data_IF_672687287199
#
_entry.id   IF_672687287199
#
_cell.length_a   1.000
_cell.length_b   1.000
_cell.length_c   1.000
_cell.angle_alpha   90.00
_cell.angle_beta   90.00
_cell.angle_gamma   90.00
#
_symmetry.space_group_name_H-M   'P 1'
#
loop_
_entity.id
_entity.type
_entity.pdbx_description
1 polymer ?
#
# COMPACT_ATOMS: atom_id res chain seq x y z
N UNK A 1 -4.03 13.88 -19.20
CA UNK A 1 -4.33 12.21 -19.29
C UNK A 1 -5.72 12.01 -18.39
N UNK A 2 -7.04 11.70 -19.01
CA UNK A 2 -8.14 11.60 -17.96
C UNK A 2 -8.07 9.98 -18.04
N UNK A 3 -8.60 9.39 -17.26
CA UNK A 3 -9.47 8.07 -17.07
C UNK A 3 -10.63 8.00 -17.29
N UNK A 4 -11.47 7.42 -17.61
CA UNK A 4 -12.69 7.19 -18.49
C UNK A 4 -13.22 5.97 -17.31
N UNK A 5 -14.44 6.53 -15.58
CA UNK A 5 -14.79 5.79 -15.39
C UNK A 5 -16.26 5.30 -16.03
N UNK A 6 -17.16 4.34 -15.58
CA UNK A 6 -18.48 3.86 -15.75
C UNK A 6 -19.00 2.74 -14.86
N UNK A 7 -20.10 3.46 -14.59
CA UNK A 7 -21.42 2.35 -13.86
C UNK A 7 -21.19 2.87 -12.45
N UNK A 8 -20.69 4.52 -12.00
CA UNK A 8 -20.53 4.91 -11.05
C UNK A 8 -20.99 6.13 -10.97
N UNK A 9 -21.10 7.09 -10.06
CA UNK A 9 -21.85 8.19 -9.90
C UNK A 9 -20.86 8.88 -9.22
N UNK A 10 -19.71 10.21 -10.10
CA UNK A 10 -18.77 10.86 -9.87
C UNK A 10 -19.07 12.19 -9.31
N UNK A 11 -20.47 12.52 -8.90
CA UNK A 11 -20.71 13.96 -8.45
C UNK A 11 -20.37 14.10 -6.75
N UNK A 12 -20.11 13.04 -6.36
CA UNK A 12 -19.95 13.36 -5.01
C UNK A 12 -18.14 13.26 -5.30
N UNK A 13 -17.39 12.75 -5.70
CA UNK A 13 -16.41 12.93 -6.36
C UNK A 13 -15.78 14.74 -6.38
N UNK A 14 -16.46 14.72 -7.01
CA UNK A 14 -16.75 16.24 -7.63
C UNK A 14 -16.61 17.24 -6.89
N UNK A 15 -17.81 16.86 -5.92
CA UNK A 15 -17.66 17.96 -4.49
C UNK A 15 -16.93 17.85 -3.63
N UNK A 16 -16.03 16.74 -3.55
CA UNK A 16 -15.09 17.10 -2.59
C UNK A 16 -13.74 17.59 -3.10
N UNK A 17 -13.55 17.04 -4.38
CA UNK A 17 -12.37 18.02 -4.84
C UNK A 17 -12.76 19.43 -4.99
N UNK A 18 -14.10 19.88 -5.52
CA UNK A 18 -14.28 21.18 -5.09
C UNK A 18 -14.22 21.74 -3.30
N UNK A 19 -14.45 21.11 -2.74
CA UNK A 19 -14.45 21.49 -1.24
C UNK A 19 -12.28 21.70 -1.10
N UNK A 20 -11.80 20.71 -1.34
CA UNK A 20 -10.28 20.64 -1.56
C UNK A 20 -10.00 22.01 -2.30
N UNK A 21 -10.36 22.44 -3.21
CA UNK A 21 -9.94 23.64 -4.17
C UNK A 21 -10.42 24.74 -2.73
N UNK A 22 -11.43 24.90 -2.24
CA UNK A 22 -12.07 26.06 -1.59
C UNK A 22 -10.68 25.96 -0.55
N UNK A 23 -10.63 24.96 0.11
CA UNK A 23 -10.01 24.65 1.24
C UNK A 23 -8.51 25.19 1.17
N UNK A 24 -7.62 25.28 -0.12
CA UNK A 24 -6.49 25.63 -0.64
C UNK A 24 -6.47 26.95 -0.99
N UNK A 25 -7.49 27.51 -1.43
CA UNK A 25 -7.98 29.24 -1.30
C UNK A 25 -7.46 29.48 0.08
N UNK A 26 -8.22 28.99 1.34
CA UNK A 26 -8.31 29.66 2.09
C UNK A 26 -6.83 29.57 3.16
N UNK A 27 -6.21 28.39 2.43
CA UNK A 27 -5.34 28.22 3.23
C UNK A 27 -3.88 28.94 2.43
N UNK A 28 -4.09 29.25 1.11
CA UNK A 28 -3.12 30.48 0.08
C UNK A 28 -3.06 31.78 1.05
N UNK A 29 -4.27 32.48 1.44
CA UNK A 29 -4.32 33.66 1.68
C UNK A 29 -3.74 34.02 3.20
N UNK A 30 -3.55 32.97 4.12
CA UNK A 30 -3.03 32.81 5.57
C UNK A 30 -1.56 32.48 5.16
N UNK A 31 -0.79 32.54 4.40
CA UNK A 31 0.61 32.01 3.81
C UNK A 31 1.34 32.89 3.51
N UNK A 32 0.92 33.91 3.11
CA UNK A 32 1.85 35.33 3.00
C UNK A 32 3.21 35.64 3.46
N UNK A 33 3.41 34.75 4.67
CA UNK A 33 4.71 34.94 5.45
C UNK A 33 5.21 33.56 6.22
N UNK A 34 4.95 32.80 5.73
CA UNK A 34 5.80 31.44 5.53
C UNK A 34 6.19 30.90 4.97
N UNK A 35 7.49 29.89 5.71
CA UNK A 35 8.44 29.10 5.05
C UNK A 35 8.09 28.29 4.79
N UNK A 36 8.55 27.96 2.97
CA UNK A 36 8.54 26.64 2.66
C UNK A 36 8.35 25.82 3.23
N UNK A 37 7.84 24.62 2.72
CA UNK A 37 6.91 24.32 1.77
C UNK A 37 5.46 24.94 2.14
N UNK A 38 4.46 25.07 0.84
CA UNK A 38 3.23 25.73 1.27
C UNK A 38 2.79 24.59 1.85
N UNK A 39 1.41 25.09 2.24
CA UNK A 39 -0.01 24.08 2.93
C UNK A 39 -0.56 24.17 1.79
N UNK A 40 -0.85 22.84 1.05
CA UNK A 40 -1.83 22.38 0.61
C UNK A 40 -2.12 21.27 -0.02
N UNK A 41 -2.89 21.05 -0.35
CA UNK A 41 -4.06 19.20 -0.13
C UNK A 41 -4.13 19.34 -2.09
N UNK A 42 -3.41 18.42 -2.40
CA UNK A 42 -3.30 18.37 -3.75
C UNK A 42 -4.55 17.62 -4.34
N UNK A 43 -5.27 17.92 -5.33
CA UNK A 43 -6.87 17.44 -5.77
C UNK A 43 -6.86 16.94 -7.39
N UNK A 44 -7.69 16.51 -7.70
CA UNK A 44 -7.41 16.19 -8.92
C UNK A 44 -9.04 17.15 -9.80
N UNK A 45 -9.25 17.05 -11.10
CA UNK A 45 -10.04 17.56 -11.56
C UNK A 45 -11.08 15.78 -12.01
N UNK A 46 -12.52 16.38 -11.66
CA UNK A 46 -13.46 15.47 -11.78
C UNK A 46 -14.48 15.81 -12.76
N UNK A 47 -14.90 15.44 -13.77
CA UNK A 47 -15.73 15.62 -14.89
C UNK A 47 -16.95 14.63 -15.03
N UNK A 48 -18.21 14.72 -14.11
CA UNK A 48 -19.16 13.71 -14.62
C UNK A 48 -19.63 14.25 -15.76
N UNK A 49 -20.10 12.76 -16.64
CA UNK A 49 -21.10 12.68 -18.38
C UNK A 49 -22.16 12.47 -17.90
N UNK A 50 -22.76 11.85 -16.95
CA UNK A 50 -23.84 11.87 -16.22
C UNK A 50 -24.15 11.06 -15.04
N UNK A 51 -24.97 10.23 -14.50
CA UNK A 51 -25.41 9.86 -13.22
C UNK A 51 -24.66 8.65 -12.94
N UNK A 52 -23.92 8.04 -14.14
CA UNK A 52 -23.09 6.52 -13.92
C UNK A 52 -21.99 6.69 -14.82
N UNK A 53 -21.63 8.09 -14.99
CA UNK A 53 -20.02 7.89 -16.45
C UNK A 53 -19.54 9.33 -15.89
N UNK A 54 -17.97 9.42 -15.95
CA UNK A 54 -17.40 10.74 -15.46
C UNK A 54 -15.60 9.99 -16.51
N UNK A 55 -15.10 11.23 -16.37
CA UNK A 55 -13.57 12.06 -16.13
C UNK A 55 -13.13 11.73 -15.14
N UNK A 56 -12.32 11.24 -14.54
CA UNK A 56 -11.33 11.37 -13.49
C UNK A 56 -9.93 11.86 -14.22
N UNK A 57 -8.88 13.18 -13.40
CA UNK A 57 -7.58 13.40 -14.08
C UNK A 57 -7.16 12.20 -13.25
N UNK A 58 -5.83 12.05 -14.46
CA UNK A 58 -4.80 10.91 -14.22
C UNK A 58 -3.32 11.84 -13.43
N UNK A 59 -3.21 11.47 -11.95
CA UNK A 59 -2.06 12.25 -11.84
C UNK A 59 -0.74 11.81 -12.35
N UNK A 60 -0.17 12.67 -13.17
CA UNK A 60 1.55 11.88 -13.30
C UNK A 60 2.84 12.23 -12.00
N UNK A 61 3.24 11.13 -12.26
CA UNK A 61 4.53 11.21 -11.25
C UNK A 61 4.10 11.07 -9.74
N UNK A 62 2.99 10.35 -9.55
CA UNK A 62 3.08 10.02 -8.44
C UNK A 62 3.30 8.49 -8.33
N UNK A 63 4.68 8.08 -7.59
CA UNK A 63 4.61 6.52 -6.94
C UNK A 63 3.67 5.84 -6.27
N UNK A 64 3.19 4.90 -6.03
CA UNK A 64 2.04 4.52 -5.21
C UNK A 64 3.15 3.92 -4.03
N UNK A 65 2.87 4.10 -2.88
CA UNK A 65 4.27 3.54 -1.85
C UNK A 65 3.81 2.01 -1.87
N UNK A 66 2.73 0.94 -2.17
CA UNK A 66 3.17 -0.75 -2.51
C UNK A 66 4.54 -0.79 -3.44
N UNK A 67 4.32 0.38 -4.28
CA UNK A 67 5.69 -0.17 -4.84
C UNK A 67 6.66 -0.21 -4.68
N UNK A 68 7.54 1.06 -3.63
CA UNK A 68 8.32 0.49 -2.67
C UNK A 68 9.05 -0.25 -2.14
N UNK A 69 7.24 -0.98 -1.79
CA UNK A 69 7.31 -2.24 -0.69
C UNK A 69 7.77 -3.50 -1.50
N UNK A 70 6.64 -3.43 -2.84
CA UNK A 70 7.11 -4.47 -4.13
C UNK A 70 8.46 -4.62 -4.47
N UNK A 71 9.28 -3.74 -4.72
CA UNK A 71 10.54 -3.64 -5.32
C UNK A 71 11.94 -3.62 -4.05
N UNK A 72 11.58 -3.65 -2.69
CA UNK A 72 12.45 -4.45 -1.70
C UNK A 72 11.88 -5.82 -1.66
N UNK A 73 10.80 -6.27 -1.74
CA UNK A 73 10.34 -7.92 -2.12
C UNK A 73 11.06 -8.83 -2.75
N UNK A 74 11.40 -7.75 -4.36
CA UNK A 74 12.03 -8.44 -5.11
C UNK A 74 13.28 -8.67 -4.49
N UNK A 75 14.11 -7.70 -4.32
CA UNK A 75 15.76 -7.47 -4.18
C UNK A 75 15.67 -8.50 -3.12
N UNK A 76 14.86 -8.38 -2.19
CA UNK A 76 15.17 -10.04 -1.39
C UNK A 76 15.23 -11.18 -1.49
N UNK A 77 14.14 -11.56 -2.32
CA UNK A 77 13.80 -12.84 -3.05
C UNK A 77 14.95 -13.41 -4.19
N UNK A 78 15.74 -11.98 -4.95
CA UNK A 78 16.73 -12.14 -5.62
C UNK A 78 18.21 -12.48 -4.75
N UNK A 79 18.37 -11.87 -3.50
CA UNK A 79 19.46 -12.21 -2.86
C UNK A 79 19.44 -13.45 -2.58
N UNK A 80 18.55 -14.31 -2.08
CA UNK A 80 17.89 -15.30 -1.44
C UNK A 80 18.31 -16.26 -2.54
N UNK A 81 17.82 -16.30 -3.39
CA UNK A 81 18.31 -16.96 -4.66
C UNK A 81 19.82 -16.93 -5.25
N UNK A 82 20.34 -15.97 -4.76
CA UNK A 82 21.67 -15.95 -5.27
C UNK A 82 22.85 -16.30 -4.31
N UNK A 83 22.21 -16.37 -3.31
CA UNK A 83 23.04 -17.65 -1.79
C UNK A 83 22.58 -18.73 -2.18
N UNK A 84 21.57 -19.01 -2.85
CA UNK A 84 21.33 -20.68 -2.33
C UNK A 84 21.67 -21.08 -3.65
N UNK A 85 22.29 -20.35 -4.99
CA UNK A 85 23.18 -20.90 -6.47
C UNK A 85 24.63 -21.29 -5.92
N UNK A 86 25.06 -20.26 -5.01
CA UNK A 86 26.40 -20.74 -4.39
C UNK A 86 26.51 -21.86 -3.12
N UNK A 87 25.52 -22.21 -3.16
CA UNK A 87 25.59 -23.11 -2.31
C UNK A 87 25.04 -24.78 -2.84
N UNK A 88 25.44 -24.74 -4.20
CA UNK A 88 24.99 -25.91 -5.00
C UNK A 88 23.64 -26.95 -5.21
N UNK A 89 22.57 -26.08 -5.22
CA UNK A 89 21.33 -26.43 -5.02
C UNK A 89 21.10 -26.03 -6.53
N UNK A 90 19.95 -27.09 -7.70
CA UNK A 90 19.98 -26.71 -8.40
C UNK A 90 18.37 -25.68 -9.05
N UNK A 91 19.26 -24.56 -9.76
CA UNK A 91 18.52 -23.95 -9.62
C UNK A 91 16.52 -23.85 -10.60
N UNK A 92 15.92 -23.74 -9.68
CA UNK A 92 14.58 -23.89 -10.65
C UNK A 92 13.55 -22.83 -10.94
N UNK A 93 13.13 -22.65 -12.18
CA UNK A 93 12.39 -21.15 -12.10
C UNK A 93 11.74 -20.68 -11.58
N UNK A 94 11.14 -20.53 -10.56
CA UNK A 94 10.04 -20.68 -9.72
C UNK A 94 10.64 -19.24 -8.63
N UNK A 95 11.91 -19.23 -8.72
CA UNK A 95 13.25 -18.69 -7.88
C UNK A 95 12.37 -16.93 -7.53
N UNK A 96 11.50 -16.40 -8.31
CA UNK A 96 10.95 -14.99 -7.85
C UNK A 96 9.85 -14.82 -7.70
N UNK A 97 8.86 -15.72 -6.71
CA UNK A 97 7.43 -16.20 -6.32
C UNK A 97 7.33 -15.32 -5.26
N UNK A 98 6.90 -14.01 -5.46
CA UNK A 98 6.86 -12.94 -4.21
C UNK A 98 5.25 -13.66 -3.64
N UNK A 99 5.31 -14.27 -2.34
CA UNK A 99 3.90 -14.33 -1.80
C UNK A 99 3.23 -13.19 -1.93
N UNK A 100 1.73 -13.12 -2.15
CA UNK A 100 0.84 -12.28 -2.39
C UNK A 100 0.72 -11.76 -0.82
N UNK A 101 0.21 -10.27 -0.77
CA UNK A 101 0.36 -9.48 1.11
C UNK A 101 -0.57 -10.37 1.59
N UNK A 102 -1.77 -11.35 1.47
CA UNK A 102 -2.78 -12.02 1.60
C UNK A 102 -2.06 -13.39 1.95
N UNK A 103 -1.44 -13.70 1.06
CA UNK A 103 -1.04 -15.17 1.50
C UNK A 103 0.29 -15.08 2.22
N UNK A 104 0.95 -14.32 2.21
CA UNK A 104 2.11 -14.06 3.33
C UNK A 104 1.60 -13.93 4.52
N UNK A 105 0.19 -13.41 4.99
CA UNK A 105 -0.15 -12.71 6.22
C UNK A 105 -0.82 -14.16 6.81
N UNK A 106 -1.39 -14.96 5.91
CA UNK A 106 -1.80 -16.29 6.15
C UNK A 106 -0.84 -17.60 6.82
N UNK A 107 -0.12 -17.44 5.73
CA UNK A 107 0.80 -18.25 5.89
C UNK A 107 1.37 -17.89 7.43
N UNK A 108 2.22 -16.98 7.86
CA UNK A 108 2.30 -16.31 9.13
C UNK A 108 1.34 -16.72 10.26
N UNK A 109 0.03 -15.90 10.08
CA UNK A 109 -0.86 -16.58 10.88
C UNK A 109 -0.89 -18.06 11.28
N UNK A 110 -1.13 -18.79 10.17
CA UNK A 110 -1.27 -20.61 10.79
C UNK A 110 -0.04 -20.85 11.39
N UNK A 111 1.41 -20.27 11.00
CA UNK A 111 2.63 -20.46 12.11
C UNK A 111 2.29 -20.34 13.10
N UNK A 112 1.95 -19.59 13.87
CA UNK A 112 1.43 -18.60 15.31
C UNK A 112 0.89 -19.79 15.75
N UNK A 113 -0.76 -19.75 14.59
CA UNK A 113 -1.73 -20.86 15.39
C UNK A 113 -1.24 -22.40 15.66
N UNK A 114 -0.10 -22.82 14.50
CA UNK A 114 0.10 -24.15 15.02
C UNK A 114 1.32 -24.54 16.41
N UNK A 115 1.98 -23.09 16.83
CA UNK A 115 2.68 -22.87 17.76
C UNK A 115 1.92 -22.87 18.92
N UNK A 116 1.07 -21.93 18.96
CA UNK A 116 -0.06 -22.00 20.19
C UNK A 116 -0.97 -22.58 20.21
N UNK A 117 -1.18 -24.00 19.32
CA UNK A 117 -2.28 -24.88 19.46
C UNK A 117 -3.62 -24.31 19.46
N UNK A 118 -3.92 -23.50 18.80
CA UNK A 118 -4.98 -23.22 18.70
C UNK A 118 -6.07 -23.77 18.12
N UNK A 119 -7.48 -24.07 18.49
CA UNK A 119 -8.39 -24.73 18.13
C UNK A 119 -8.87 -24.12 16.46
N UNK A 120 -9.31 -25.49 15.85
CA UNK A 120 -9.67 -25.33 14.32
C UNK A 120 -10.71 -24.76 14.31
N UNK A 121 -12.10 -24.46 15.21
CA UNK A 121 -13.08 -23.79 15.41
C UNK A 121 -13.14 -22.54 15.45
N UNK A 122 -12.10 -21.94 16.15
CA UNK A 122 -11.43 -20.58 16.37
C UNK A 122 -10.53 -19.99 14.81
N UNK A 123 -10.15 -20.46 14.27
CA UNK A 123 -9.62 -20.37 13.30
C UNK A 123 -10.28 -20.27 12.24
N UNK A 124 -11.44 -20.62 12.06
CA UNK A 124 -12.58 -20.55 10.86
C UNK A 124 -13.01 -19.45 11.10
N UNK A 125 -13.51 -19.01 12.22
CA UNK A 125 -14.22 -17.26 12.66
C UNK A 125 -12.81 -16.42 12.69
N UNK A 126 -12.67 -15.47 11.87
CA UNK A 126 -11.99 -14.51 11.94
C UNK A 126 -12.32 -13.86 12.98
N UNK A 127 -13.27 -13.14 13.30
CA UNK A 127 -14.15 -12.44 14.70
C UNK A 127 -13.57 -13.08 16.11
N UNK A 128 -13.04 -14.52 16.04
CA UNK A 128 -13.08 -14.91 17.62
C UNK A 128 -10.93 -15.05 17.64
N UNK A 129 -10.29 -14.45 16.58
CA UNK A 129 -8.98 -14.49 16.43
C UNK A 129 -8.44 -13.89 17.71
N UNK A 130 -7.42 -14.42 18.76
CA UNK A 130 -6.97 -13.97 19.77
C UNK A 130 -6.29 -12.50 19.40
N UNK A 131 -6.19 -11.31 20.14
CA UNK A 131 -5.65 -10.22 19.54
C UNK A 131 -4.23 -10.49 19.81
N UNK A 132 -3.70 -11.17 20.87
CA UNK A 132 -2.34 -11.24 21.09
C UNK A 132 -1.55 -11.84 19.94
N UNK A 133 -1.78 -12.72 19.44
CA UNK A 133 -1.26 -13.48 17.85
C UNK A 133 -1.56 -12.76 17.17
N UNK A 134 -2.19 -11.87 16.86
CA UNK A 134 -2.22 -11.27 15.92
C UNK A 134 -1.48 -9.82 15.75
N UNK A 135 -1.11 -9.17 17.30
CA UNK A 135 -0.21 -7.91 17.71
C UNK A 135 1.39 -9.00 17.30
N UNK A 136 1.63 -9.95 17.55
CA UNK A 136 2.50 -11.23 17.38
C UNK A 136 3.15 -10.86 15.57
N UNK A 137 1.96 -11.42 15.20
CA UNK A 137 2.48 -11.57 13.99
C UNK A 137 2.79 -10.01 13.41
N UNK A 138 1.84 -9.23 13.40
CA UNK A 138 2.13 -7.52 13.01
C UNK A 138 3.69 -7.43 13.74
N UNK A 139 4.36 -7.48 14.91
CA UNK A 139 5.42 -7.42 15.15
C UNK A 139 6.55 -7.75 14.26
N UNK A 140 6.32 -9.26 14.20
CA UNK A 140 7.03 -10.15 13.08
C UNK A 140 7.37 -9.51 12.18
N UNK A 141 5.86 -8.88 10.95
CA UNK A 141 6.22 -8.45 9.99
C UNK A 141 6.89 -7.13 9.63
N UNK A 142 6.79 -6.15 10.90
CA UNK A 142 7.12 -5.18 11.20
C UNK A 142 8.94 -4.95 11.06
N UNK A 143 9.24 -5.88 11.66
CA UNK A 143 10.77 -6.93 12.35
C UNK A 143 11.62 -7.29 11.01
N UNK A 144 10.60 -7.73 10.23
CA UNK A 144 10.98 -8.10 8.92
C UNK A 144 11.70 -6.94 7.84
N UNK A 145 10.92 -6.14 7.95
CA UNK A 145 10.66 -4.68 6.85
C UNK A 145 11.38 -3.92 7.33
N UNK A 146 12.72 -3.00 6.55
CA UNK A 146 12.78 -1.65 6.85
C UNK A 146 12.44 -0.19 7.30
N UNK A 147 12.29 -0.01 8.04
CA UNK A 147 11.73 1.33 8.22
C UNK A 147 12.29 2.90 7.45
N UNK A 148 13.30 2.66 6.76
CA UNK A 148 13.45 3.74 5.75
C UNK A 148 13.69 3.84 4.64
N UNK A 149 12.61 2.40 3.96
CA UNK A 149 12.71 2.28 2.46
C UNK A 149 12.15 3.34 1.58
N UNK A 150 11.21 4.38 2.67
CA UNK A 150 10.81 5.74 1.85
C UNK A 150 12.02 6.19 1.75
N UNK A 151 12.34 6.67 2.89
CA UNK A 151 13.17 7.73 3.62
C UNK A 151 14.57 7.10 2.31
N UNK A 152 14.62 6.45 2.30
CA UNK A 152 16.04 5.89 1.02
C UNK A 152 15.86 6.30 -0.68
N UNK A 153 14.13 5.86 -0.55
CA UNK A 153 13.81 6.20 -2.46
C UNK A 153 14.00 7.63 -2.30
N UNK A 154 13.87 8.59 -1.26
CA UNK A 154 13.51 9.95 -1.30
C UNK A 154 14.75 10.63 -1.66
N UNK A 155 15.53 10.14 -1.07
CA UNK A 155 17.36 10.75 -0.98
C UNK A 155 17.93 10.71 -2.46
N UNK A 156 17.60 9.91 -3.56
CA UNK A 156 17.86 9.92 -5.17
C UNK A 156 17.28 11.25 -6.36
#
# INVERSE_FOLDING_TARGET
MFLFKGQEDLHLDERIMQLLHICNLMLADSSSNRSWPPYSARHYAVTPLGTRSGLIQWVGGATPMFHIYRKWQLRQAQIKHSMERKSGMPATTAALDIDRPTDLFQKKMRGVFTEHNVEAAVIADRSKWPHNLLKEVFNSLVKETPRDLISRTLVI
#
